data_IF_493497219212
#
_entry.id   IF_493497219212
#
_cell.length_a   1.000
_cell.length_b   1.000
_cell.length_c   1.000
_cell.angle_alpha   90.00
_cell.angle_beta   90.00
_cell.angle_gamma   90.00
#
_symmetry.space_group_name_H-M   'P 1'
#
loop_
_entity.id
_entity.type
_entity.pdbx_description
1 polymer ?
#
# COMPACT_ATOMS: atom_id res chain seq x y z
N UNK A 1 -22.93 7.57 -22.28
CA UNK A 1 -22.74 6.54 -21.87
C UNK A 1 -22.57 5.33 -23.26
N UNK A 2 -21.28 5.67 -23.37
CA UNK A 2 -20.84 4.33 -24.66
C UNK A 2 -20.53 3.15 -24.37
N UNK A 3 -21.42 2.36 -24.36
CA UNK A 3 -21.24 1.10 -24.77
C UNK A 3 -20.37 0.58 -25.31
N UNK A 4 -19.19 0.56 -25.30
CA UNK A 4 -18.39 -0.65 -26.39
C UNK A 4 -19.18 -2.48 -25.87
N UNK A 5 -19.74 -2.50 -26.82
CA UNK A 5 -19.75 -4.18 -26.99
C UNK A 5 -18.56 -5.05 -27.05
N UNK A 6 -18.27 -5.29 -26.26
CA UNK A 6 -16.27 -6.01 -26.64
C UNK A 6 -17.36 -7.40 -26.37
N UNK A 7 -16.58 -8.29 -26.91
CA UNK A 7 -16.83 -9.77 -26.88
C UNK A 7 -16.91 -10.18 -25.56
N UNK A 8 -18.02 -11.66 -25.95
CA UNK A 8 -18.71 -12.24 -24.77
C UNK A 8 -17.24 -13.20 -24.70
N UNK A 9 -17.28 -13.03 -23.09
CA UNK A 9 -15.82 -13.98 -22.18
C UNK A 9 -16.68 -15.02 -22.32
N UNK A 10 -15.76 -16.06 -22.55
CA UNK A 10 -15.65 -17.52 -22.40
C UNK A 10 -15.00 -17.70 -21.21
N UNK A 11 -15.94 -19.43 -20.94
CA UNK A 11 -15.48 -20.01 -19.42
C UNK A 11 -14.05 -19.79 -19.06
N UNK A 12 -14.22 -19.00 -17.96
CA UNK A 12 -12.55 -18.98 -17.51
C UNK A 12 -11.95 -17.68 -17.69
N UNK A 13 -12.64 -17.25 -18.94
CA UNK A 13 -12.08 -15.75 -18.93
C UNK A 13 -12.67 -14.34 -17.72
N UNK A 14 -11.61 -13.56 -17.54
CA UNK A 14 -12.16 -12.08 -16.68
C UNK A 14 -11.60 -11.45 -16.73
N UNK A 15 -12.68 -10.31 -16.72
CA UNK A 15 -12.29 -8.84 -17.19
C UNK A 15 -11.70 -8.15 -16.02
N UNK A 16 -10.03 -7.47 -16.75
CA UNK A 16 -9.21 -6.94 -15.34
C UNK A 16 -9.07 -5.20 -15.90
N UNK A 17 -9.03 -4.87 -14.57
CA UNK A 17 -8.64 -3.37 -15.11
C UNK A 17 -7.02 -3.25 -14.47
N UNK A 18 -6.69 -2.67 -15.31
CA UNK A 18 -5.14 -2.19 -15.34
C UNK A 18 -4.61 -0.79 -14.58
N UNK A 19 -4.46 -0.48 -13.57
CA UNK A 19 -3.67 0.94 -12.86
C UNK A 19 -2.41 0.52 -12.87
N UNK A 20 -1.76 1.87 -13.55
CA UNK A 20 -0.29 2.37 -13.27
C UNK A 20 -0.10 2.57 -11.86
N UNK A 21 1.03 1.88 -11.27
CA UNK A 21 1.36 2.37 -9.52
C UNK A 21 2.18 3.30 -10.27
N UNK A 22 2.08 4.24 -9.55
CA UNK A 22 3.23 6.22 -9.36
C UNK A 22 3.67 5.99 -7.77
N UNK A 23 4.45 5.02 -7.38
CA UNK A 23 4.84 5.19 -6.20
C UNK A 23 5.10 6.54 -5.44
N UNK A 24 6.12 7.39 -6.09
CA UNK A 24 6.49 8.94 -5.81
C UNK A 24 5.64 9.98 -6.36
N UNK A 25 4.52 9.51 -7.39
CA UNK A 25 3.95 10.85 -7.72
C UNK A 25 2.86 11.30 -6.91
N UNK A 26 2.02 12.52 -6.94
CA UNK A 26 0.64 13.47 -5.95
C UNK A 26 -0.34 12.15 -5.81
N UNK A 27 -0.69 11.24 -7.74
CA UNK A 27 -1.43 10.31 -7.75
C UNK A 27 -0.72 9.14 -8.27
N UNK A 28 -0.98 8.61 -7.18
CA UNK A 28 -0.23 7.40 -7.33
C UNK A 28 -1.41 6.43 -8.39
N UNK A 29 -1.90 6.23 -8.63
CA UNK A 29 -2.97 5.41 -8.75
C UNK A 29 -3.72 5.82 -10.07
N UNK A 30 -3.19 5.44 -11.24
CA UNK A 30 -3.56 5.85 -12.88
C UNK A 30 -4.43 4.73 -13.75
N UNK A 31 -5.40 5.08 -13.95
CA UNK A 31 -6.36 3.95 -15.00
C UNK A 31 -5.39 3.74 -16.14
N UNK A 32 -4.86 2.74 -16.60
CA UNK A 32 -4.23 2.96 -18.32
C UNK A 32 -5.42 1.87 -18.90
N UNK A 33 -6.03 0.54 -18.57
CA UNK A 33 -6.98 -0.44 -19.87
C UNK A 33 -7.62 -1.22 -18.99
N UNK A 34 -8.48 -1.47 -19.85
CA UNK A 34 -9.43 -2.55 -19.03
C UNK A 34 -8.82 -4.19 -20.34
N UNK A 35 -8.56 -5.46 -19.68
CA UNK A 35 -8.34 -6.46 -20.43
C UNK A 35 -9.05 -7.47 -19.90
N UNK A 36 -8.63 -8.67 -20.35
CA UNK A 36 -8.86 -10.14 -20.47
C UNK A 36 -7.89 -10.59 -19.81
N UNK A 37 -8.15 -10.93 -18.59
CA UNK A 37 -6.81 -12.55 -18.27
C UNK A 37 -7.76 -13.44 -18.32
N UNK A 38 -7.33 -14.91 -18.24
CA UNK A 38 -8.00 -16.40 -18.81
C UNK A 38 -7.40 -17.48 -17.24
N UNK A 39 -8.34 -18.15 -16.74
CA UNK A 39 -7.82 -19.54 -16.21
C UNK A 39 -6.70 -20.02 -16.56
N UNK A 40 -5.12 -20.80 -15.66
CA UNK A 40 -4.37 -21.13 -16.52
C UNK A 40 -3.40 -20.24 -17.48
N UNK A 41 -3.51 -19.24 -17.72
CA UNK A 41 -2.67 -18.37 -17.99
C UNK A 41 -1.26 -17.67 -17.12
N UNK A 42 0.09 -17.69 -17.12
CA UNK A 42 0.57 -17.48 -16.26
C UNK A 42 0.51 -15.98 -16.21
N UNK A 43 1.50 -15.36 -15.22
CA UNK A 43 1.65 -13.41 -15.45
C UNK A 43 2.21 -13.28 -15.97
N UNK A 44 3.75 -14.25 -16.89
CA UNK A 44 4.18 -13.70 -18.07
C UNK A 44 3.34 -13.27 -19.30
N UNK A 45 2.65 -14.60 -19.31
CA UNK A 45 1.82 -14.40 -20.60
C UNK A 45 0.68 -12.81 -20.50
N UNK A 46 0.56 -13.17 -19.52
CA UNK A 46 -0.46 -12.02 -19.06
C UNK A 46 0.10 -10.32 -19.75
N UNK A 47 1.69 -10.46 -19.33
CA UNK A 47 2.26 -9.11 -19.61
C UNK A 47 2.21 -9.19 -21.39
N UNK A 48 2.48 -10.47 -21.68
CA UNK A 48 3.01 -10.28 -22.96
C UNK A 48 1.48 -9.85 -23.70
N UNK A 49 0.24 -10.30 -23.34
CA UNK A 49 -0.59 -9.91 -23.91
C UNK A 49 -0.95 -7.91 -23.56
N UNK A 50 -0.54 -7.69 -22.62
CA UNK A 50 -0.93 -6.63 -22.11
C UNK A 50 0.15 -5.41 -22.73
N UNK A 51 1.34 -5.84 -23.20
CA UNK A 51 2.30 -4.59 -23.56
C UNK A 51 1.57 -4.15 -24.81
N UNK A 52 1.22 -4.53 -25.67
CA UNK A 52 0.90 -4.30 -26.96
C UNK A 52 0.02 -3.24 -26.67
N UNK A 53 -1.16 -3.62 -26.07
CA UNK A 53 -2.26 -2.80 -25.69
C UNK A 53 -1.62 -1.61 -25.07
N UNK A 54 -0.96 -1.53 -24.35
CA UNK A 54 -0.15 -0.12 -23.28
C UNK A 54 0.39 0.76 -24.44
N UNK A 55 0.79 -0.10 -25.30
CA UNK A 55 1.49 0.33 -26.40
C UNK A 55 0.61 1.48 -27.24
N UNK A 56 -0.04 0.57 -27.72
CA UNK A 56 -1.41 0.99 -28.77
C UNK A 56 -2.40 2.82 -28.02
N UNK A 57 -2.88 2.04 -26.62
CA UNK A 57 -3.78 2.77 -26.15
C UNK A 57 -3.32 3.48 -25.37
N UNK A 58 -2.26 3.55 -24.39
CA UNK A 58 -1.32 4.52 -23.58
C UNK A 58 -0.75 4.83 -24.15
N UNK A 59 0.30 4.58 -24.99
CA UNK A 59 1.39 5.50 -26.00
C UNK A 59 2.95 4.87 -24.93
N UNK A 60 2.59 4.07 -23.54
CA UNK A 60 3.37 3.08 -22.47
C UNK A 60 4.52 2.27 -23.82
N UNK A 61 5.18 2.57 -23.94
CA UNK A 61 6.63 1.31 -24.52
C UNK A 61 6.75 0.96 -23.83
N UNK A 62 6.72 -0.22 -23.09
CA UNK A 62 7.96 -0.95 -21.60
C UNK A 62 8.44 -2.17 -22.24
N UNK A 63 9.56 -2.05 -21.36
CA UNK A 63 10.50 -3.56 -21.52
C UNK A 63 9.45 -4.90 -20.43
N UNK A 64 9.14 -5.96 -21.00
CA UNK A 64 8.26 -6.63 -19.91
C UNK A 64 9.45 -7.13 -18.76
N UNK A 65 10.85 -7.23 -18.81
CA UNK A 65 11.80 -7.75 -17.59
C UNK A 65 11.94 -6.52 -16.72
N UNK A 66 11.12 -5.51 -17.33
CA UNK A 66 11.05 -4.24 -15.89
C UNK A 66 9.37 -3.55 -15.75
N UNK A 67 8.84 -4.96 -16.30
CA UNK A 67 7.09 -4.41 -15.32
C UNK A 67 6.87 -5.51 -14.57
N UNK A 68 6.17 -4.93 -13.70
CA UNK A 68 5.89 -5.77 -12.29
C UNK A 68 4.09 -5.99 -12.41
N UNK A 69 3.19 -6.56 -12.11
CA UNK A 69 2.04 -6.93 -11.83
C UNK A 69 1.94 -6.83 -10.24
N UNK A 70 1.11 -6.61 -9.24
CA UNK A 70 0.89 -6.41 -8.10
C UNK A 70 -0.75 -6.42 -7.98
N UNK A 71 -1.40 -7.07 -6.88
CA UNK A 71 -2.66 -7.06 -6.70
C UNK A 71 -2.73 -5.89 -5.87
N UNK A 72 -4.15 -5.20 -6.52
CA UNK A 72 -4.67 -4.01 -6.18
C UNK A 72 -5.58 -4.34 -5.00
N UNK A 73 -5.69 -3.80 -4.18
CA UNK A 73 -7.42 -3.58 -2.80
C UNK A 73 -6.89 -2.30 -3.12
N UNK A 74 -8.13 -1.61 -3.39
CA UNK A 74 -8.52 -0.01 -3.61
C UNK A 74 -7.24 0.71 -3.93
N UNK A 75 -6.68 1.01 -2.83
CA UNK A 75 -5.14 2.20 -3.56
C UNK A 75 -4.04 1.62 -2.88
N UNK A 76 -4.28 0.20 -1.81
CA UNK A 76 -3.17 -0.22 -1.54
C UNK A 76 -2.18 -1.19 -2.74
N UNK A 77 -1.54 -1.07 -2.72
CA UNK A 77 -0.61 -2.26 -4.03
C UNK A 77 0.06 -3.31 -2.74
N UNK A 78 -0.75 -4.45 -2.80
CA UNK A 78 -0.54 -6.10 -2.12
C UNK A 78 0.45 -6.78 -3.02
N UNK A 79 -0.03 -7.72 -2.39
CA UNK A 79 1.19 -8.86 -3.51
C UNK A 79 1.81 -8.61 -4.79
N UNK A 80 3.05 -8.85 -4.87
CA UNK A 80 3.42 -8.53 -6.02
C UNK A 80 3.87 -10.48 -6.82
N UNK A 81 2.75 -10.27 -7.92
CA UNK A 81 2.83 -11.48 -8.89
C UNK A 81 4.00 -11.80 -9.62
N UNK A 82 4.83 -12.64 -9.22
CA UNK A 82 6.06 -13.54 -10.14
C UNK A 82 5.77 -14.15 -11.44
N UNK A 83 6.74 -14.22 -12.61
CA UNK A 83 6.14 -14.17 -13.69
C UNK A 83 5.47 -15.56 -14.35
N UNK A 84 6.38 -16.73 -12.94
CA UNK A 84 6.01 -17.96 -13.11
C UNK A 84 4.07 -18.70 -12.72
N UNK A 85 3.73 -17.45 -12.01
CA UNK A 85 2.20 -17.93 -11.20
C UNK A 85 1.09 -17.94 -12.31
N UNK A 86 0.24 -18.89 -12.37
CA UNK A 86 -0.68 -18.91 -12.50
C UNK A 86 -1.90 -18.62 -12.28
N UNK A 87 -2.84 -18.07 -12.99
CA UNK A 87 -4.29 -17.51 -12.34
C UNK A 87 -5.31 -18.50 -12.31
N UNK A 88 -5.77 -18.95 -10.83
CA UNK A 88 -6.72 -20.00 -10.65
C UNK A 88 -6.00 -20.87 -10.23
N UNK A 89 -4.71 -20.94 -9.98
CA UNK A 89 -3.43 -22.02 -9.28
C UNK A 89 -2.70 -21.41 -8.01
N UNK A 90 -2.20 -20.32 -8.49
CA UNK A 90 -1.21 -19.49 -7.74
C UNK A 90 -2.04 -18.18 -7.08
N UNK A 91 -2.99 -17.52 -8.04
CA UNK A 91 -3.41 -16.42 -7.64
C UNK A 91 -4.87 -16.37 -7.89
N UNK A 92 -5.87 -16.30 -7.01
CA UNK A 92 -7.18 -15.98 -7.13
C UNK A 92 -8.07 -15.13 -8.23
N UNK A 93 -8.29 -14.86 -8.91
CA UNK A 93 -9.00 -14.34 -10.07
C UNK A 93 -10.43 -13.97 -9.83
N UNK A 94 -10.83 -12.97 -9.90
CA UNK A 94 -12.77 -12.92 -9.66
C UNK A 94 -13.25 -11.94 -10.81
N UNK A 95 -14.59 -12.02 -11.08
CA UNK A 95 -15.39 -10.91 -11.59
C UNK A 95 -14.89 -9.01 -10.80
N UNK A 96 -14.10 -8.28 -11.85
CA UNK A 96 -14.06 -7.02 -11.65
C UNK A 96 -12.72 -6.96 -11.04
N UNK A 97 -11.45 -7.73 -11.59
CA UNK A 97 -10.42 -7.83 -10.57
C UNK A 97 -9.97 -6.63 -11.36
N UNK A 98 -8.55 -6.33 -9.93
CA UNK A 98 -8.03 -5.41 -10.36
C UNK A 98 -6.39 -5.31 -10.35
N UNK A 99 -5.63 -5.05 -10.89
CA UNK A 99 -4.21 -4.72 -10.69
C UNK A 99 -3.51 -3.78 -10.92
N UNK A 100 -2.52 -3.68 -10.44
CA UNK A 100 -1.44 -2.63 -10.56
C UNK A 100 -0.05 -3.19 -11.49
N UNK A 101 0.25 -2.30 -12.25
CA UNK A 101 1.57 -2.18 -13.14
C UNK A 101 1.90 -1.12 -12.74
N UNK A 102 3.29 -1.60 -12.15
CA UNK A 102 4.13 -1.10 -11.86
C UNK A 102 5.70 -1.01 -12.98
N UNK A 103 6.31 0.29 -13.27
CA UNK A 103 7.10 -0.01 -13.56
C UNK A 103 8.71 0.32 -13.02
N UNK A 104 9.44 -0.44 -12.94
CA UNK A 104 10.83 -0.82 -11.85
C UNK A 104 12.15 -0.18 -13.03
N UNK A 105 12.59 0.88 -11.94
CA UNK A 105 13.98 1.08 -12.75
C UNK A 105 15.35 0.32 -13.32
N UNK A 106 15.20 -1.12 -12.18
CA UNK A 106 16.14 -2.64 -12.33
C UNK A 106 15.16 -3.65 -12.85
N UNK A 107 15.59 -5.02 -13.44
CA UNK A 107 14.67 -5.97 -13.39
C UNK A 107 14.05 -6.36 -11.62
N UNK A 108 13.56 -7.60 -11.95
CA UNK A 108 12.54 -8.05 -11.10
C UNK A 108 13.33 -8.41 -9.52
N UNK A 109 13.47 -7.56 -8.58
CA UNK A 109 14.45 -8.47 -7.12
C UNK A 109 13.58 -9.26 -6.36
N UNK A 110 12.48 -9.37 -6.23
CA UNK A 110 11.48 -10.54 -5.92
C UNK A 110 11.81 -11.63 -6.45
N UNK A 111 11.91 -12.93 -6.29
CA UNK A 111 12.35 -14.09 -6.52
C UNK A 111 11.38 -14.85 -6.30
N UNK A 112 11.05 -15.21 -5.20
CA UNK A 112 10.14 -16.17 -4.14
C UNK A 112 8.86 -15.13 -3.56
N UNK A 113 7.18 -15.98 -2.97
CA UNK A 113 6.53 -15.71 -2.71
C UNK A 113 6.83 -15.46 -1.40
N UNK A 114 8.02 -16.46 -0.40
CA UNK A 114 8.48 -16.33 0.84
C UNK A 114 8.91 -15.04 1.35
N UNK A 115 9.49 -14.31 0.26
CA UNK A 115 9.96 -12.64 0.72
C UNK A 115 8.94 -11.96 0.81
N UNK A 116 9.23 -10.73 1.34
CA UNK A 116 8.11 -9.59 1.51
C UNK A 116 9.01 -8.29 0.66
N UNK A 117 7.61 -7.60 -0.06
CA UNK A 117 8.17 -6.32 -0.05
C UNK A 117 7.80 -5.27 0.48
N UNK A 118 8.74 -4.13 1.11
CA UNK A 118 8.43 -3.16 1.88
C UNK A 118 8.47 -2.22 1.28
N UNK A 119 7.98 -0.83 1.37
CA UNK A 119 7.65 0.44 0.82
C UNK A 119 8.10 1.13 2.20
N UNK A 120 9.52 1.40 1.83
CA UNK A 120 10.17 2.20 2.89
C UNK A 120 10.24 3.78 2.40
N UNK A 121 10.47 4.77 3.67
CA UNK A 121 10.43 5.89 3.23
C UNK A 121 11.14 6.99 3.85
N UNK A 122 11.99 7.49 4.30
CA UNK A 122 13.15 8.65 4.74
C UNK A 122 12.20 9.26 5.13
N UNK A 123 12.71 9.97 6.67
CA UNK A 123 11.98 11.10 7.31
C UNK A 123 12.96 12.02 7.39
N UNK A 124 13.13 13.14 7.42
CA UNK A 124 14.48 13.99 7.89
C UNK A 124 13.75 15.18 8.58
N UNK A 125 13.99 14.76 9.99
CA UNK A 125 13.60 16.05 10.74
C UNK A 125 14.33 17.53 10.68
N UNK A 126 15.88 17.50 10.24
CA UNK A 126 16.31 18.24 10.02
C UNK A 126 15.82 19.55 9.13
N UNK A 127 15.31 18.89 7.85
CA UNK A 127 14.43 19.63 6.84
C UNK A 127 13.20 19.45 6.71
N UNK A 128 12.11 18.45 7.40
CA UNK A 128 10.95 18.29 7.95
C UNK A 128 10.43 18.13 6.65
N UNK A 129 11.04 17.01 6.21
CA UNK A 129 11.12 16.41 4.87
C UNK A 129 10.64 14.97 4.43
N UNK A 130 9.50 14.67 3.67
CA UNK A 130 9.75 12.83 3.28
C UNK A 130 10.91 12.91 1.84
N UNK A 131 11.57 11.91 1.69
CA UNK A 131 11.86 11.11 0.91
C UNK A 131 10.75 10.49 0.02
N UNK A 132 11.76 10.13 -1.82
CA UNK A 132 10.88 9.30 -1.81
C UNK A 132 10.82 8.16 -1.50
N UNK A 133 9.52 7.23 -1.79
CA UNK A 133 9.65 5.88 -1.25
C UNK A 133 10.48 4.85 -2.01
N UNK A 134 11.44 3.96 -1.14
CA UNK A 134 12.18 2.95 -1.93
C UNK A 134 11.63 1.69 -1.42
N UNK A 135 11.79 0.37 -2.26
CA UNK A 135 11.61 -0.58 -2.00
C UNK A 135 13.00 -1.53 -1.85
N UNK A 136 12.76 -2.78 -0.31
CA UNK A 136 13.15 -3.27 0.12
C UNK A 136 12.52 -4.70 0.22
N UNK A 137 13.47 -5.85 -0.29
CA UNK A 137 12.81 -6.73 -0.62
C UNK A 137 13.05 -7.59 1.08
N UNK A 138 12.65 -8.78 1.85
CA UNK A 138 13.26 -9.42 2.99
C UNK A 138 13.22 -10.82 2.53
N UNK A 139 13.54 -11.41 2.56
CA UNK A 139 14.15 -12.79 2.88
C UNK A 139 13.03 -13.50 4.27
N UNK A 140 13.15 -12.83 5.46
CA UNK A 140 12.76 -13.03 6.52
C UNK A 140 12.02 -11.57 7.04
N UNK A 141 10.77 -12.39 7.53
CA UNK A 141 9.79 -10.85 8.37
C UNK A 141 10.18 -10.53 9.63
N UNK A 142 11.65 -10.43 9.90
CA UNK A 142 12.49 -9.90 10.74
C UNK A 142 12.76 -8.43 10.75
N UNK A 143 12.74 -7.78 12.29
CA UNK A 143 12.84 -6.05 12.02
C UNK A 143 14.65 -6.02 11.95
N UNK A 144 15.63 -7.18 12.36
CA UNK A 144 16.84 -6.77 12.57
C UNK A 144 17.41 -6.77 10.81
N UNK A 145 16.49 -7.64 9.91
CA UNK A 145 16.45 -7.86 8.28
C UNK A 145 15.99 -6.70 7.68
N UNK A 146 14.97 -5.94 8.41
CA UNK A 146 14.44 -4.68 7.69
C UNK A 146 15.76 -3.96 8.14
N UNK A 147 16.15 -3.53 9.14
CA UNK A 147 17.39 -2.39 9.88
C UNK A 147 18.64 -2.69 9.10
N UNK A 148 18.78 -3.91 8.76
CA UNK A 148 20.18 -3.81 7.91
C UNK A 148 19.92 -3.01 6.41
N UNK A 149 18.73 -3.27 5.69
CA UNK A 149 18.54 -3.00 4.80
C UNK A 149 18.34 -1.61 4.54
N UNK A 150 17.53 -1.09 5.38
CA UNK A 150 17.71 0.54 5.59
C UNK A 150 18.83 1.27 6.12
N UNK A 151 19.52 0.38 6.88
CA UNK A 151 21.21 0.92 7.32
C UNK A 151 22.04 1.26 5.77
N UNK A 152 21.94 -0.18 5.09
CA UNK A 152 22.65 -0.72 3.75
C UNK A 152 22.17 0.90 2.52
N UNK A 153 20.88 1.27 2.85
CA UNK A 153 20.35 1.56 1.97
C UNK A 153 20.55 3.21 2.15
N UNK A 154 20.80 3.51 3.30
CA UNK A 154 20.71 5.23 4.19
C UNK A 154 21.65 6.05 4.50
N UNK A 155 22.95 4.70 5.04
CA UNK A 155 24.50 4.88 5.64
C UNK A 155 23.93 5.61 6.99
N UNK A 156 22.77 5.04 6.95
CA UNK A 156 22.62 5.57 8.85
C UNK A 156 23.03 4.05 9.68
N UNK A 157 23.46 4.61 10.89
CA UNK A 157 24.51 3.02 11.33
C UNK A 157 22.82 2.42 12.25
N UNK A 158 22.92 0.52 12.35
CA UNK A 158 22.19 0.49 13.02
C UNK A 158 21.51 1.01 13.92
N UNK A 159 22.50 1.55 15.09
CA UNK A 159 22.25 1.86 16.13
C UNK A 159 21.30 3.58 16.59
N UNK A 160 21.57 3.92 14.98
CA UNK A 160 21.27 5.52 15.03
C UNK A 160 20.00 5.35 14.41
N UNK A 161 19.43 4.05 13.88
CA UNK A 161 18.07 4.15 13.16
C UNK A 161 16.57 3.51 13.57
N UNK A 162 15.99 4.52 13.71
CA UNK A 162 14.52 4.71 14.32
C UNK A 162 13.47 4.10 13.08
N UNK A 163 12.79 3.60 13.10
CA UNK A 163 11.51 3.22 11.91
C UNK A 163 9.97 2.75 13.16
N UNK A 164 8.85 2.85 12.00
CA UNK A 164 7.94 2.81 12.14
C UNK A 164 6.77 2.43 11.25
N UNK A 165 6.12 1.91 11.60
CA UNK A 165 4.72 1.35 10.27
C UNK A 165 4.11 2.76 10.20
N UNK A 166 3.72 2.81 8.69
CA UNK A 166 2.29 3.88 8.20
C UNK A 166 1.50 3.34 8.44
N UNK A 167 0.38 4.10 8.58
CA UNK A 167 -0.94 3.85 8.87
C UNK A 167 -2.01 4.12 7.84
N UNK A 168 -2.93 3.79 7.88
CA UNK A 168 -4.26 3.95 6.80
C UNK A 168 -3.44 3.04 5.78
N UNK A 169 -4.09 3.83 4.47
CA UNK A 169 -3.79 2.84 2.74
C UNK A 169 -2.60 3.79 1.98
N UNK A 170 -2.11 2.97 1.35
CA UNK A 170 -1.26 3.76 0.91
C UNK A 170 -1.23 5.14 -0.27
N UNK A 171 -0.70 5.76 0.04
CA UNK A 171 0.69 6.19 0.52
C UNK A 171 1.06 6.19 1.63
N UNK A 172 0.51 6.07 2.63
CA UNK A 172 0.08 6.14 4.21
C UNK A 172 0.41 7.80 4.42
N UNK A 173 -0.49 8.82 3.99
CA UNK A 173 -0.15 10.19 3.96
C UNK A 173 -0.22 10.69 5.58
N UNK A 174 0.67 11.56 6.04
CA UNK A 174 0.84 11.83 7.03
C UNK A 174 1.32 13.30 7.05
N UNK A 175 1.01 14.19 8.35
CA UNK A 175 1.80 15.35 7.98
C UNK A 175 3.09 15.32 8.68
N UNK A 176 4.38 16.34 7.90
CA UNK A 176 5.57 16.75 8.83
C UNK A 176 5.42 16.93 9.70
N UNK A 177 4.92 17.64 10.11
CA UNK A 177 4.45 18.63 11.58
C UNK A 177 3.95 16.95 12.86
N UNK A 178 3.43 16.29 12.37
CA UNK A 178 2.46 15.07 13.41
C UNK A 178 3.18 13.65 13.55
N UNK A 179 4.07 13.19 12.38
CA UNK A 179 4.82 11.87 12.16
C UNK A 179 5.55 11.71 13.30
N UNK A 180 6.36 12.39 13.82
CA UNK A 180 6.89 12.29 15.36
C UNK A 180 6.30 11.79 16.48
N UNK A 181 5.09 12.19 16.45
CA UNK A 181 4.48 12.08 17.78
C UNK A 181 2.77 10.63 17.38
N UNK A 182 2.60 10.82 15.77
CA UNK A 182 1.42 9.87 15.46
C UNK A 182 1.99 8.49 14.87
N UNK A 183 2.94 8.05 14.75
CA UNK A 183 3.46 7.00 14.71
C UNK A 183 4.41 6.62 15.73
N UNK A 184 4.12 5.15 15.67
CA UNK A 184 4.87 4.71 16.87
C UNK A 184 6.38 3.88 16.48
N UNK A 185 7.16 4.75 17.12
CA UNK A 185 8.70 4.85 16.19
C UNK A 185 9.23 3.54 17.43
N UNK A 186 10.25 3.16 17.19
CA UNK A 186 11.10 1.65 17.49
C UNK A 186 10.07 0.69 18.39
N UNK A 187 9.41 -0.15 17.85
CA UNK A 187 7.84 -1.15 18.45
C UNK A 187 8.67 -1.79 18.59
N UNK A 188 8.41 -2.90 19.86
CA UNK A 188 9.52 -3.72 20.71
C UNK A 188 9.15 -5.30 20.32
N UNK A 189 9.18 -5.34 19.31
CA UNK A 189 9.30 -6.45 18.45
C UNK A 189 10.32 -7.23 17.59
N UNK A 190 10.70 -8.37 17.66
CA UNK A 190 11.46 -8.57 16.78
C UNK A 190 11.17 -9.20 15.16
N UNK A 191 9.64 -9.76 14.97
CA UNK A 191 8.98 -9.98 13.84
C UNK A 191 8.14 -8.85 13.66
N UNK A 192 8.19 -9.01 12.34
CA UNK A 192 6.97 -7.31 11.51
C UNK A 192 5.85 -7.94 11.33
N UNK A 193 5.30 -9.35 11.31
CA UNK A 193 3.79 -9.54 11.60
C UNK A 193 3.31 -9.45 12.74
N UNK A 194 3.87 -9.58 13.96
CA UNK A 194 3.44 -9.04 15.32
C UNK A 194 2.64 -7.40 15.63
N UNK A 195 1.48 -7.50 16.36
CA UNK A 195 1.32 -6.18 16.86
C UNK A 195 2.93 -5.61 17.36
N UNK A 196 3.15 -3.80 17.41
CA UNK A 196 1.59 -3.21 16.80
C UNK A 196 1.56 -2.84 15.17
N UNK A 197 2.87 -3.89 14.65
CA UNK A 197 3.58 -3.78 13.08
C UNK A 197 2.73 -4.47 12.37
N UNK A 198 2.26 -5.95 12.52
CA UNK A 198 1.11 -6.60 11.44
C UNK A 198 1.37 -6.08 9.84
N UNK A 199 3.13 -6.83 9.60
CA UNK A 199 3.21 -6.53 8.33
C UNK A 199 3.19 -7.88 7.66
N UNK A 200 2.51 -8.22 7.02
CA UNK A 200 1.79 -10.07 6.83
C UNK A 200 1.80 -9.67 5.22
N UNK A 201 2.11 -8.56 4.42
CA UNK A 201 1.53 -8.91 3.04
C UNK A 201 2.70 -7.65 2.17
N UNK A 202 3.15 -7.71 1.09
CA UNK A 202 3.83 -6.58 0.22
C UNK A 202 3.25 -5.66 0.32
N UNK A 203 3.68 -4.15 0.04
CA UNK A 203 3.52 -2.55 -0.47
C UNK A 203 3.48 -2.26 1.32
N UNK A 204 2.97 -2.76 1.85
CA UNK A 204 2.74 -2.13 3.68
C UNK A 204 4.00 -1.24 3.72
N UNK A 205 3.99 0.28 4.07
CA UNK A 205 5.05 1.55 4.47
C UNK A 205 5.97 1.46 5.68
N UNK A 206 7.28 1.86 5.81
CA UNK A 206 7.64 1.73 6.85
C UNK A 206 8.08 3.16 6.52
N UNK A 207 8.25 4.16 7.55
CA UNK A 207 8.96 5.49 7.91
C UNK A 207 10.53 5.24 9.00
N UNK A 208 11.35 5.48 8.32
CA UNK A 208 12.54 5.84 8.77
C UNK A 208 13.51 7.11 9.17
N UNK A 209 14.02 7.09 10.22
CA UNK A 209 14.74 8.25 10.48
C UNK A 209 16.36 7.60 10.90
N UNK A 210 17.31 9.19 10.99
CA UNK A 210 18.24 8.88 12.21
C UNK A 210 18.00 9.95 13.02
N UNK A 211 18.42 8.69 14.42
CA UNK A 211 17.67 9.21 15.80
C UNK A 211 18.37 10.46 16.16
N UNK A 212 20.13 10.33 15.87
CA UNK A 212 20.91 12.03 16.05
C UNK A 212 20.41 12.71 15.11
N UNK A 213 19.47 12.79 14.55
CA UNK A 213 19.27 14.00 13.70
C UNK A 213 18.12 15.51 14.42
N UNK A 214 18.58 16.18 14.35
CA UNK A 214 18.18 17.44 15.08
C UNK A 214 17.03 17.66 14.33
N UNK A 215 15.43 18.10 14.58
CA UNK A 215 14.65 18.41 14.30
C UNK A 215 14.88 20.48 13.76
N UNK A 216 14.37 20.70 12.89
CA UNK A 216 14.41 21.90 12.14
C UNK A 216 13.70 22.57 13.30
N UNK A 217 14.16 23.64 13.78
CA UNK A 217 13.75 24.92 14.14
C UNK A 217 12.92 25.99 13.44
N UNK A 218 11.58 25.74 13.17
CA UNK A 218 10.85 26.78 12.85
C UNK A 218 10.22 28.12 13.26
N UNK A 219 10.05 28.80 12.73
CA UNK A 219 9.26 30.23 13.19
C UNK A 219 7.98 29.95 13.67
N UNK A 220 6.88 30.58 13.81
CA UNK A 220 5.90 30.66 14.22
C UNK A 220 4.98 30.78 12.81
N UNK A 221 5.51 31.83 11.81
CA UNK A 221 4.95 32.40 10.39
C UNK A 221 5.78 30.91 9.62
N UNK A 222 7.02 30.35 9.91
CA UNK A 222 7.32 29.26 9.20
C UNK A 222 6.43 27.72 9.08
N UNK A 223 6.54 27.55 11.09
CA UNK A 223 5.13 26.35 11.24
C UNK A 223 3.70 26.34 10.77
N UNK A 224 3.25 27.66 10.55
CA UNK A 224 1.93 28.28 10.47
C UNK A 224 1.87 27.80 8.75
N UNK A 225 2.34 28.39 7.67
CA UNK A 225 2.55 28.30 6.74
C UNK A 225 2.82 26.59 6.58
N UNK A 226 3.44 25.39 7.05
CA UNK A 226 3.71 24.20 6.69
C UNK A 226 2.47 23.64 6.97
N UNK A 227 2.03 24.38 8.16
CA UNK A 227 0.48 23.86 8.60
C UNK A 227 -0.42 23.92 7.45
N UNK A 228 -0.46 25.13 6.79
CA UNK A 228 -1.41 25.29 5.90
C UNK A 228 -1.33 24.54 4.52
N UNK A 229 0.07 24.24 4.31
CA UNK A 229 0.53 23.39 3.12
C UNK A 229 0.29 21.99 3.83
N UNK A 230 0.38 21.14 4.65
CA UNK A 230 0.05 19.77 4.66
C UNK A 230 -1.00 19.43 5.10
N UNK A 231 -2.01 20.55 5.57
CA UNK A 231 -3.58 20.22 5.64
C UNK A 231 -4.14 20.38 4.26
N UNK A 232 -3.55 21.10 3.48
CA UNK A 232 -3.91 21.16 2.19
C UNK A 232 -3.96 20.23 1.18
N UNK A 233 -2.43 19.58 1.11
CA UNK A 233 -2.27 18.20 0.58
C UNK A 233 -3.11 16.89 1.39
N UNK A 234 -3.19 16.59 2.14
CA UNK A 234 -4.31 15.74 3.09
C UNK A 234 -5.68 16.19 2.62
N UNK A 235 -5.87 17.42 2.99
CA UNK A 235 -7.63 17.17 1.61
C UNK A 235 -7.60 16.39 0.70
N UNK A 236 -6.72 17.28 -0.18
CA UNK A 236 -6.83 16.52 -1.45
C UNK A 236 -6.66 15.10 -1.53
N UNK A 237 -5.57 14.23 -1.00
CA UNK A 237 -5.28 12.89 -1.53
C UNK A 237 -6.47 12.23 -0.59
N UNK A 238 -7.92 13.09 0.00
CA UNK A 238 -9.21 12.19 0.16
C UNK A 238 -8.77 11.40 1.73
N UNK A 239 -7.52 11.78 2.36
CA UNK A 239 -7.16 11.65 3.74
C UNK A 239 -7.86 11.99 5.30
N UNK A 240 -9.14 12.01 5.57
CA UNK A 240 -10.08 12.29 6.52
C UNK A 240 -10.12 10.76 7.22
N UNK A 241 -9.54 9.81 7.57
CA UNK A 241 -9.65 9.27 8.63
C UNK A 241 -10.56 9.91 9.71
N UNK A 242 -11.56 10.26 9.81
CA UNK A 242 -12.16 11.11 11.24
C UNK A 242 -12.12 10.15 11.70
N UNK A 243 -10.98 10.27 12.62
CA UNK A 243 -11.65 9.21 14.34
C UNK A 243 -12.31 10.37 14.76
N UNK A 244 -13.68 10.52 14.99
CA UNK A 244 -14.64 11.19 15.70
C UNK A 244 -14.20 11.13 17.16
N UNK A 245 -13.62 12.31 17.96
CA UNK A 245 -13.76 12.45 19.26
C UNK A 245 -14.78 11.84 20.60
N UNK A 246 -15.81 11.36 19.36
CA UNK A 246 -16.95 11.23 20.21
C UNK A 246 -16.49 10.39 20.64
N UNK A 247 -16.56 9.80 22.12
CA UNK A 247 -16.75 8.57 23.28
C UNK A 247 -17.47 7.75 22.70
N UNK A 248 -17.36 6.72 22.20
CA UNK A 248 -18.14 5.42 22.25
C UNK A 248 -19.68 5.76 23.23
N UNK A 249 -20.61 5.62 22.87
CA UNK A 249 -22.28 5.83 23.51
C UNK A 249 -22.14 4.35 23.28
N UNK A 250 -22.10 2.97 24.39
CA UNK A 250 -22.59 1.96 23.44
C UNK A 250 -24.04 1.76 23.40
N UNK A 251 -24.35 1.03 22.36
CA UNK A 251 -25.15 0.47 21.85
C UNK A 251 -26.17 -0.03 23.30
N UNK A 252 -27.44 0.36 23.07
CA UNK A 252 -28.60 -0.58 24.09
C UNK A 252 -29.29 -1.42 23.37
N UNK A 253 -29.01 -2.38 23.38
CA UNK A 253 -29.86 -3.41 22.31
C UNK A 253 -31.38 -3.83 22.91
N UNK A 254 -32.05 -2.78 22.80
CA UNK A 254 -33.83 -3.35 23.06
C UNK A 254 -34.16 -4.73 22.95
N UNK A 255 -34.02 -5.74 23.69
CA UNK A 255 -34.92 -6.86 23.29
C UNK A 255 -36.43 -6.56 23.59
N UNK A 256 -36.67 -6.48 22.53
CA UNK A 256 -38.71 -7.05 22.52
C UNK A 256 -38.63 -8.24 22.51
N UNK A 257 -38.91 -8.85 23.50
CA UNK A 257 -39.72 -9.97 23.74
C UNK A 257 -41.25 -9.59 24.53
N UNK A 258 -42.24 -10.75 23.85
CA UNK A 258 -43.35 -9.96 23.93
C UNK A 258 -44.23 -10.54 25.19
N UNK A 259 -45.59 -10.73 25.30
CA UNK A 259 -46.52 -10.99 26.59
C UNK A 259 -45.93 -12.41 26.79
N UNK A 260 -45.23 -12.75 28.09
CA UNK A 260 -45.33 -14.29 28.53
C UNK A 260 -46.95 -14.44 29.36
N UNK A 261 -47.98 -15.20 28.80
CA UNK A 261 -49.38 -15.06 29.25
C UNK A 261 -48.89 -15.87 31.08
N UNK A 262 -49.27 -15.58 31.90
CA UNK A 262 -49.22 -16.53 33.41
C UNK A 262 -50.25 -17.21 33.26
N UNK A 263 -50.44 -18.40 33.57
CA UNK A 263 -51.48 -19.53 34.03
C UNK A 263 -50.53 -19.79 35.68
N UNK A 264 -51.73 -19.51 36.43
CA UNK A 264 -52.33 -19.61 37.40
C UNK A 264 -51.67 -19.57 38.89
N UNK A 265 -52.35 -19.11 39.97
CA UNK A 265 -53.01 -19.87 40.99
C UNK A 265 -53.84 -18.89 41.64
N UNK A 266 -54.80 -20.09 42.24
CA UNK A 266 -55.82 -19.93 43.10
C UNK A 266 -56.50 -18.36 43.85
#
# INVERSE_FOLDING_TARGET
>A
ITIRLGRALKKGEYRVKVYQLLVNESEPCKFLVDTVFAKGMTVRQSKEELLPLLKEQCKLDLNIDRVRLRKKTWKNPGTVFLDYHVYEEDISISSNWEVFLEVLSESEKMKSMSQLAVLTRRWSPSTMKLGPFQEVILENSSVDELKEKLSEMSDISLENLDFAKGRGTFPCDISVLEIQQDLDWNPKVSTLNVWPLYICDDGAVVFYRSSTEEPMELSEDERNELMKRESSRLLKTGHRVSYSPRKEKALKIYLDGGPTKDPGQD
#
